data_IF_542003092555
#
_entry.id   IF_542003092555
#
_cell.length_a   1.000
_cell.length_b   1.000
_cell.length_c   1.000
_cell.angle_alpha   90.00
_cell.angle_beta   90.00
_cell.angle_gamma   90.00
#
_symmetry.space_group_name_H-M   'P 1'
#
loop_
_entity.id
_entity.type
_entity.pdbx_description
1 polymer ?
#
# COMPACT_ATOMS: atom_id res chain seq x y z
N UNK A 1 -16.69 -27.13 12.15
CA UNK A 1 -17.48 -26.55 10.77
C UNK A 1 -16.49 -25.90 10.01
N UNK A 2 -16.69 -25.05 8.93
CA UNK A 2 -15.29 -24.14 7.81
C UNK A 2 -16.07 -23.44 7.60
N UNK A 3 -15.29 -22.04 7.81
CA UNK A 3 -15.16 -20.69 7.46
C UNK A 3 -14.69 -20.59 5.68
N UNK A 4 -14.81 -20.17 4.80
CA UNK A 4 -14.32 -20.20 3.65
C UNK A 4 -14.43 -18.97 2.79
N UNK A 5 -13.19 -18.25 2.43
CA UNK A 5 -13.22 -16.78 1.66
C UNK A 5 -13.83 -16.95 0.32
N UNK A 6 -14.54 -16.26 -0.03
CA UNK A 6 -15.12 -15.77 -1.42
C UNK A 6 -14.03 -14.83 -2.49
N UNK A 7 -14.91 -14.78 -3.67
CA UNK A 7 -14.01 -13.86 -4.54
C UNK A 7 -14.60 -12.56 -4.71
N UNK A 8 -15.93 -12.23 -3.62
CA UNK A 8 -16.83 -10.99 -3.34
C UNK A 8 -16.54 -10.13 -2.20
N UNK A 9 -15.30 -10.90 -1.47
CA UNK A 9 -15.15 -10.14 0.02
C UNK A 9 -15.79 -10.90 1.51
N UNK A 10 -16.91 -12.05 0.90
CA UNK A 10 -17.74 -12.56 1.56
C UNK A 10 -17.00 -13.70 2.24
N UNK A 11 -17.59 -14.17 3.29
CA UNK A 11 -17.19 -15.63 3.93
C UNK A 11 -18.40 -16.60 4.00
N UNK A 12 -18.11 -17.65 3.29
CA UNK A 12 -19.36 -18.85 3.88
C UNK A 12 -18.76 -19.58 4.99
N UNK A 13 -19.56 -19.34 5.74
CA UNK A 13 -19.60 -20.00 7.39
C UNK A 13 -20.31 -21.74 7.10
N UNK A 14 -19.64 -22.17 7.27
CA UNK A 14 -20.02 -24.25 7.05
C UNK A 14 -20.12 -24.57 8.28
N UNK A 15 -21.56 -24.81 8.74
CA UNK A 15 -21.81 -25.25 10.04
C UNK A 15 -22.94 -26.87 9.86
N UNK A 16 -22.64 -27.69 10.84
CA UNK A 16 -22.81 -28.69 10.81
C UNK A 16 -24.28 -28.25 11.92
N UNK A 17 -25.49 -27.91 11.60
CA UNK A 17 -26.46 -27.71 12.66
C UNK A 17 -26.79 -28.92 13.67
N UNK A 18 -27.11 -30.05 12.59
CA UNK A 18 -27.42 -30.87 13.38
C UNK A 18 -26.78 -31.59 14.91
N UNK A 19 -25.60 -31.37 14.54
CA UNK A 19 -24.87 -31.39 16.05
C UNK A 19 -24.87 -30.43 16.81
N UNK A 20 -25.43 -29.32 16.64
CA UNK A 20 -25.65 -28.06 17.56
C UNK A 20 -27.35 -28.40 18.08
N UNK A 21 -28.40 -29.32 17.62
CA UNK A 21 -29.52 -29.86 17.89
C UNK A 21 -29.54 -30.17 19.25
N UNK A 22 -30.06 -29.89 20.16
CA UNK A 22 -30.10 -30.49 21.55
C UNK A 22 -31.19 -31.65 21.72
N UNK A 23 -32.35 -31.47 21.13
CA UNK A 23 -33.10 -32.58 21.35
C UNK A 23 -33.15 -34.10 20.70
N UNK A 24 -31.40 -34.59 20.78
CA UNK A 24 -31.47 -35.84 20.37
C UNK A 24 -31.46 -36.65 19.32
N UNK A 25 -32.14 -36.07 18.27
CA UNK A 25 -32.50 -36.78 17.18
C UNK A 25 -31.33 -36.22 16.27
N UNK A 26 -30.54 -37.25 16.29
CA UNK A 26 -28.93 -37.05 15.48
C UNK A 26 -29.67 -37.74 14.31
N UNK A 27 -30.43 -36.87 12.94
CA UNK A 27 -30.74 -37.05 11.76
C UNK A 27 -29.03 -36.36 11.11
N UNK A 28 -28.49 -37.05 10.55
CA UNK A 28 -27.34 -36.34 9.60
C UNK A 28 -27.66 -35.71 8.87
N UNK A 29 -28.05 -34.65 9.03
CA UNK A 29 -28.70 -33.54 7.39
C UNK A 29 -27.08 -33.11 6.94
N UNK A 30 -27.73 -32.02 5.66
CA UNK A 30 -26.36 -31.27 4.93
C UNK A 30 -26.20 -30.18 5.84
N UNK A 31 -25.13 -29.86 5.91
CA UNK A 31 -24.44 -28.74 6.64
C UNK A 31 -25.30 -27.54 5.97
N UNK A 32 -25.64 -26.59 7.04
CA UNK A 32 -25.87 -25.01 6.35
C UNK A 32 -24.84 -24.22 6.17
N UNK A 33 -25.32 -23.43 5.22
CA UNK A 33 -24.24 -22.38 4.75
C UNK A 33 -24.60 -21.07 5.14
N UNK A 34 -23.97 -20.18 5.79
CA UNK A 34 -24.14 -18.74 6.03
C UNK A 34 -22.97 -17.99 4.87
N UNK A 35 -23.91 -16.75 4.29
CA UNK A 35 -22.83 -16.39 3.99
C UNK A 35 -22.72 -14.42 4.71
N UNK A 36 -21.75 -14.42 5.03
CA UNK A 36 -21.61 -13.33 6.22
C UNK A 36 -20.28 -11.91 6.03
N UNK A 37 -20.78 -11.24 6.22
CA UNK A 37 -20.17 -9.55 5.81
C UNK A 37 -19.11 -9.43 6.81
N UNK A 38 -17.27 -8.83 6.44
CA UNK A 38 -16.75 -8.98 7.78
C UNK A 38 -17.20 -7.79 8.44
N UNK A 39 -18.22 -6.56 8.24
CA UNK A 39 -18.65 -6.13 8.64
C UNK A 39 -19.70 -6.11 9.49
N UNK A 40 -20.22 -6.90 9.38
CA UNK A 40 -21.05 -7.30 10.14
C UNK A 40 -21.22 -7.91 11.46
N UNK A 41 -21.97 -6.99 12.94
CA UNK A 41 -21.66 -7.79 14.16
C UNK A 41 -21.99 -9.68 14.27
N UNK A 42 -21.39 -9.72 15.34
CA UNK A 42 -21.31 -11.33 15.52
C UNK A 42 -23.07 -11.37 16.33
N UNK A 43 -23.53 -10.32 16.50
CA UNK A 43 -24.90 -10.36 17.24
C UNK A 43 -26.05 -10.98 15.89
N UNK A 44 -25.83 -10.49 14.10
CA UNK A 44 -26.34 -11.29 13.39
C UNK A 44 -26.16 -12.39 12.84
N UNK A 45 -24.76 -12.81 13.07
CA UNK A 45 -24.52 -14.05 12.82
C UNK A 45 -25.34 -15.14 14.18
N UNK A 46 -25.22 -14.85 15.56
CA UNK A 46 -26.12 -15.53 16.47
C UNK A 46 -27.47 -15.67 15.54
N UNK A 47 -28.09 -14.32 15.30
CA UNK A 47 -29.83 -14.57 15.32
C UNK A 47 -29.61 -15.53 13.94
N UNK A 48 -28.74 -15.91 12.96
CA UNK A 48 -29.39 -16.45 11.54
C UNK A 48 -29.15 -17.81 12.23
N UNK A 49 -27.80 -18.34 12.85
CA UNK A 49 -27.67 -19.43 13.46
C UNK A 49 -28.87 -19.66 14.46
N UNK A 50 -29.63 -19.20 15.23
CA UNK A 50 -30.74 -19.53 16.27
C UNK A 50 -32.06 -19.67 14.73
N UNK A 51 -32.34 -18.69 14.28
CA UNK A 51 -33.49 -19.09 13.29
C UNK A 51 -33.19 -20.15 12.34
N UNK A 52 -32.33 -21.21 12.12
CA UNK A 52 -31.95 -22.02 11.78
C UNK A 52 -31.58 -23.33 12.57
N UNK A 53 -32.19 -22.88 13.69
CA UNK A 53 -31.64 -24.32 14.78
C UNK A 53 -32.90 -24.53 15.46
N UNK A 54 -34.09 -23.97 15.32
CA UNK A 54 -35.29 -24.46 15.44
C UNK A 54 -35.45 -25.45 16.38
N UNK A 55 -34.98 -25.03 17.62
CA UNK A 55 -35.20 -25.39 18.48
C UNK A 55 -36.42 -24.74 19.51
N UNK A 56 -36.90 -25.59 20.05
CA UNK A 56 -37.73 -25.09 21.39
C UNK A 56 -37.90 -23.91 21.96
N UNK A 57 -36.43 -23.80 22.76
CA UNK A 57 -36.17 -22.76 23.72
C UNK A 57 -35.47 -21.90 23.30
N UNK A 58 -34.91 -20.99 24.51
CA UNK A 58 -34.25 -19.97 24.08
C UNK A 58 -32.64 -19.64 23.97
N UNK A 59 -32.14 -20.68 22.71
CA UNK A 59 -30.44 -20.55 23.02
C UNK A 59 -30.14 -19.57 22.86
N UNK A 60 -29.08 -19.41 23.60
CA UNK A 60 -27.89 -18.29 23.60
C UNK A 60 -26.18 -18.76 22.72
N UNK A 61 -26.14 -18.20 21.88
CA UNK A 61 -24.67 -18.61 21.42
C UNK A 61 -23.75 -17.53 21.51
N UNK A 62 -22.46 -18.34 21.94
CA UNK A 62 -21.35 -17.03 22.36
C UNK A 62 -20.31 -17.50 21.37
N UNK A 63 -19.03 -16.94 20.78
CA UNK A 63 -18.05 -17.20 19.98
C UNK A 63 -17.06 -17.11 21.03
N UNK A 64 -16.01 -17.99 20.73
CA UNK A 64 -15.09 -18.40 21.61
C UNK A 64 -13.78 -18.45 21.00
N UNK A 65 -12.60 -17.30 20.98
CA UNK A 65 -11.42 -17.78 20.26
C UNK A 65 -10.05 -18.10 21.40
N UNK A 66 -9.25 -19.31 21.04
CA UNK A 66 -8.29 -19.08 21.76
C UNK A 66 -6.63 -18.18 21.85
N UNK A 67 -6.30 -17.90 22.62
CA UNK A 67 -5.36 -17.57 22.78
C UNK A 67 -4.28 -18.00 22.03
N UNK A 68 -3.13 -18.02 21.44
CA UNK A 68 -1.86 -18.80 21.20
C UNK A 68 -1.58 -19.34 23.10
N UNK A 69 -2.10 -18.51 23.77
CA UNK A 69 -1.50 -19.34 25.57
C UNK A 69 -1.89 -19.98 26.26
N UNK A 70 -3.61 -20.74 24.89
CA UNK A 70 -4.27 -21.52 25.61
C UNK A 70 -5.40 -20.53 26.30
N UNK A 71 -5.79 -19.58 26.62
CA UNK A 71 -6.83 -18.97 27.00
C UNK A 71 -7.87 -18.70 26.02
N UNK A 72 -9.02 -19.12 26.91
CA UNK A 72 -9.93 -19.21 25.74
C UNK A 72 -10.80 -17.20 26.14
N UNK A 73 -10.93 -17.13 25.23
CA UNK A 73 -11.74 -15.39 25.18
C UNK A 73 -13.43 -15.64 24.37
N UNK A 74 -14.46 -14.98 25.65
CA UNK A 74 -15.70 -14.63 24.70
C UNK A 74 -15.57 -13.51 23.90
N UNK A 75 -16.47 -13.55 23.05
CA UNK A 75 -16.49 -11.84 22.46
C UNK A 75 -17.92 -11.35 22.39
N UNK A 76 -17.73 -10.62 22.65
CA UNK A 76 -18.93 -9.39 22.80
C UNK A 76 -20.01 -9.61 20.98
N UNK A 77 -20.97 -9.66 21.16
CA UNK A 77 -22.09 -9.70 20.59
C UNK A 77 -21.80 -8.70 19.45
N UNK A 78 -21.82 -7.61 20.20
CA UNK A 78 -21.31 -6.30 18.79
C UNK A 78 -20.01 -6.03 18.29
N UNK A 79 -19.03 -6.88 18.53
CA UNK A 79 -18.01 -7.35 17.61
C UNK A 79 -18.00 -7.79 16.00
N UNK A 80 -17.52 -6.83 15.48
CA UNK A 80 -17.18 -7.02 13.70
C UNK A 80 -16.76 -8.12 13.55
N UNK A 81 -17.44 -9.24 12.74
CA UNK A 81 -16.71 -10.33 12.34
C UNK A 81 -15.96 -10.43 11.49
N UNK A 82 -15.28 -9.15 10.89
CA UNK A 82 -13.81 -9.21 10.78
C UNK A 82 -12.80 -9.19 11.58
N UNK A 83 -12.91 -8.17 12.53
CA UNK A 83 -12.07 -8.53 13.92
C UNK A 83 -11.56 -9.78 14.70
N UNK A 84 -12.71 -10.32 14.95
CA UNK A 84 -13.38 -11.26 15.41
C UNK A 84 -12.48 -12.39 14.44
N UNK A 85 -12.45 -13.04 13.27
CA UNK A 85 -11.99 -14.24 12.70
C UNK A 85 -10.33 -13.13 12.26
N UNK A 86 -9.82 -11.95 12.66
CA UNK A 86 -8.37 -12.05 12.63
C UNK A 86 -7.96 -12.32 13.94
N UNK A 87 -8.65 -12.06 14.80
CA UNK A 87 -7.54 -12.95 16.29
C UNK A 87 -8.02 -14.27 16.21
N UNK A 88 -9.21 -15.03 15.31
CA UNK A 88 -9.30 -16.74 15.72
C UNK A 88 -8.44 -17.09 14.32
N UNK A 89 -8.02 -16.14 13.43
CA UNK A 89 -7.00 -16.84 12.17
C UNK A 89 -5.99 -17.05 12.85
N UNK A 90 -5.47 -16.87 14.43
CA UNK A 90 -4.15 -16.67 15.13
C UNK A 90 -3.99 -18.35 15.62
N UNK A 91 -4.96 -18.72 15.99
CA UNK A 91 -5.08 -20.18 16.15
C UNK A 91 -5.49 -20.94 14.98
N UNK A 92 -6.36 -20.63 14.02
CA UNK A 92 -6.28 -21.24 12.56
C UNK A 92 -8.33 -21.97 13.23
N UNK A 93 -8.86 -21.70 14.38
CA UNK A 93 -9.88 -22.16 14.96
C UNK A 93 -10.72 -21.58 16.20
N UNK A 94 -11.73 -21.38 15.72
CA UNK A 94 -12.96 -20.79 17.21
C UNK A 94 -13.79 -21.58 17.52
N UNK A 95 -14.01 -21.75 18.63
CA UNK A 95 -15.35 -22.67 19.25
C UNK A 95 -16.46 -21.58 19.25
N UNK A 96 -17.32 -22.37 18.68
CA UNK A 96 -19.01 -21.73 18.75
C UNK A 96 -19.75 -22.76 20.04
N UNK A 97 -19.55 -21.60 21.15
CA UNK A 97 -20.69 -22.46 21.72
C UNK A 97 -22.74 -22.29 21.78
N UNK A 98 -23.16 -23.63 22.10
CA UNK A 98 -24.51 -23.04 22.68
C UNK A 98 -25.31 -23.61 23.65
N UNK A 99 -25.65 -22.64 24.18
CA UNK A 99 -26.74 -23.21 25.62
C UNK A 99 -27.84 -22.72 25.27
N UNK A 100 -28.60 -24.07 25.95
CA UNK A 100 -29.79 -24.11 26.06
C UNK A 100 -30.09 -24.59 27.15
N UNK A 101 -30.79 -23.74 28.50
CA UNK A 101 -30.85 -24.23 29.89
C UNK A 101 -29.80 -24.31 30.60
N UNK A 102 -29.21 -25.74 30.56
CA UNK A 102 -28.16 -26.79 31.78
C UNK A 102 -27.10 -27.60 30.15
N UNK A 103 -27.84 -27.55 29.53
CA UNK A 103 -26.36 -28.39 27.68
C UNK A 103 -26.15 -27.31 27.73
N UNK A 104 -24.60 -27.34 27.66
CA UNK A 104 -24.01 -26.93 26.45
C UNK A 104 -23.32 -27.37 25.35
N UNK A 105 -23.19 -27.30 24.27
CA UNK A 105 -22.78 -27.89 23.18
C UNK A 105 -22.33 -26.96 22.35
N UNK A 106 -20.51 -27.33 22.24
CA UNK A 106 -19.31 -26.76 21.50
C UNK A 106 -19.11 -27.14 19.93
N UNK A 107 -18.62 -26.30 19.27
CA UNK A 107 -18.31 -27.01 17.67
C UNK A 107 -17.30 -26.06 17.56
N UNK A 108 -15.93 -26.58 16.98
CA UNK A 108 -14.95 -26.20 16.36
C UNK A 108 -15.31 -26.12 14.72
N UNK A 109 -14.92 -24.84 14.55
CA UNK A 109 -14.96 -24.17 13.34
C UNK A 109 -13.95 -24.01 12.57
N UNK A 110 -13.21 -24.15 11.91
CA UNK A 110 -11.58 -23.54 11.17
C UNK A 110 -11.93 -22.36 10.46
N UNK A 111 -10.87 -21.77 10.47
CA UNK A 111 -10.58 -20.31 9.82
C UNK A 111 -9.40 -20.11 8.62
N UNK A 112 -10.05 -19.72 7.73
CA UNK A 112 -9.23 -19.88 6.44
C UNK A 112 -7.57 -18.90 6.73
N UNK A 113 -6.72 -19.71 6.10
CA UNK A 113 -5.33 -18.92 6.54
C UNK A 113 -5.32 -18.19 5.45
N UNK A 114 -4.10 -17.18 5.56
CA UNK A 114 -3.60 -15.83 4.76
C UNK A 114 -3.60 -16.30 3.50
N UNK A 115 -2.91 -17.75 3.31
CA UNK A 115 -3.04 -18.03 1.72
C UNK A 115 -3.95 -18.10 1.21
N UNK A 116 -5.12 -18.88 1.76
CA UNK A 116 -6.43 -18.94 1.59
C UNK A 116 -7.59 -18.00 1.33
N UNK A 117 -7.00 -17.23 1.95
CA UNK A 117 -8.31 -15.79 2.02
C UNK A 117 -7.44 -14.62 0.56
N UNK A 118 -6.22 -15.17 0.41
CA UNK A 118 -5.29 -13.60 -0.70
C UNK A 118 -5.13 -14.75 -1.64
N UNK A 119 -5.83 -16.22 -1.82
CA UNK A 119 -5.53 -16.72 -3.08
C UNK A 119 -6.23 -16.35 -4.36
N UNK A 120 -7.57 -16.00 -4.48
CA UNK A 120 -7.85 -15.12 -5.69
C UNK A 120 -7.33 -14.05 -6.08
N UNK A 121 -7.01 -13.03 -5.03
CA UNK A 121 -6.28 -12.10 -4.97
C UNK A 121 -4.99 -11.74 -6.35
N UNK A 122 -4.09 -13.29 -5.46
CA UNK A 122 -3.13 -13.35 -6.22
C UNK A 122 -3.02 -13.68 -7.24
N UNK A 123 -3.81 -14.87 -7.72
CA UNK A 123 -4.51 -15.04 -9.08
C UNK A 123 -4.53 -14.09 -9.48
N UNK A 124 -5.19 -13.18 -9.66
CA UNK A 124 -6.02 -11.98 -10.06
C UNK A 124 -4.90 -10.78 -10.40
N UNK A 125 -4.32 -10.85 -9.25
CA UNK A 125 -2.21 -9.89 -9.55
C UNK A 125 -1.61 -10.63 -10.71
N UNK A 126 -1.84 -11.92 -10.53
CA UNK A 126 -0.98 -12.12 -11.42
C UNK A 126 -1.59 -12.58 -12.89
N UNK A 127 -2.05 -12.33 -12.89
CA UNK A 127 -2.70 -12.05 -14.36
C UNK A 127 -2.70 -11.12 -14.94
N UNK A 128 -2.94 -9.74 -14.24
CA UNK A 128 -2.69 -8.77 -14.24
C UNK A 128 -1.12 -7.81 -14.54
N UNK A 129 -0.44 -8.79 -13.90
CA UNK A 129 0.76 -8.51 -13.67
C UNK A 129 1.38 -9.26 -15.56
N UNK A 130 0.82 -10.45 -15.34
CA UNK A 130 1.53 -10.63 -16.97
C UNK A 130 0.96 -10.36 -18.28
N UNK A 131 -0.63 -9.21 -18.23
CA UNK A 131 -0.97 -8.38 -19.36
C UNK A 131 -0.15 -7.26 -19.39
N UNK A 132 0.37 -7.09 -18.24
CA UNK A 132 0.97 -5.46 -17.56
C UNK A 132 2.80 -5.70 -18.63
N UNK A 133 2.96 -7.03 -18.69
CA UNK A 133 4.48 -7.15 -18.94
C UNK A 133 4.40 -7.30 -20.21
N UNK A 134 2.99 -7.67 -21.52
CA UNK A 134 3.03 -7.59 -22.73
C UNK A 134 3.39 -6.40 -23.00
N UNK A 135 2.34 -4.96 -22.21
CA UNK A 135 2.34 -4.39 -22.99
C UNK A 135 3.40 -2.83 -22.81
N UNK A 136 4.39 -3.58 -21.76
CA UNK A 136 5.83 -2.51 -21.33
C UNK A 136 6.50 -3.12 -22.37
N UNK A 137 6.75 -4.26 -22.39
CA UNK A 137 7.54 -4.92 -24.05
C UNK A 137 7.20 -4.46 -25.37
N UNK A 138 6.10 -4.43 -25.56
CA UNK A 138 5.18 -3.57 -26.28
C UNK A 138 5.99 -2.06 -26.57
N UNK A 139 5.71 -1.40 -25.09
CA UNK A 139 6.02 0.22 -25.14
C UNK A 139 7.66 0.32 -25.07
N UNK A 140 8.28 -0.49 -24.72
CA UNK A 140 9.73 -0.45 -24.65
C UNK A 140 10.30 -0.61 -26.15
N UNK A 141 9.72 -1.15 -27.01
CA UNK A 141 9.83 -1.97 -28.52
C UNK A 141 9.22 -0.07 -29.22
N UNK A 142 8.46 0.62 -29.41
CA UNK A 142 7.98 1.76 -29.76
C UNK A 142 9.21 2.68 -29.10
N UNK A 143 9.19 3.03 -28.05
CA UNK A 143 10.40 4.20 -27.26
C UNK A 143 11.67 3.99 -27.73
N UNK A 144 12.23 2.65 -28.07
CA UNK A 144 13.42 2.70 -28.89
C UNK A 144 13.65 2.72 -30.21
N UNK A 145 12.49 2.99 -31.21
CA UNK A 145 12.17 3.22 -32.46
C UNK A 145 11.57 4.39 -32.53
N UNK A 146 11.61 5.38 -31.11
CA UNK A 146 11.23 6.42 -31.70
C UNK A 146 12.65 7.27 -31.83
N UNK A 147 13.14 6.85 -31.01
CA UNK A 147 15.36 7.37 -30.36
C UNK A 147 15.77 7.31 -31.96
N UNK A 148 15.38 6.15 -32.44
CA UNK A 148 15.95 6.02 -33.87
C UNK A 148 16.16 7.18 -34.67
N UNK A 149 14.74 7.59 -34.77
CA UNK A 149 14.67 9.09 -35.47
C UNK A 149 14.99 10.36 -35.49
N UNK A 150 15.39 10.57 -34.42
CA UNK A 150 16.25 11.93 -33.70
C UNK A 150 17.50 11.39 -34.17
N UNK A 151 18.36 10.19 -33.58
CA UNK A 151 19.58 9.40 -34.30
C UNK A 151 19.95 9.98 -35.68
N UNK A 152 18.89 9.37 -36.72
CA UNK A 152 18.93 9.55 -37.98
C UNK A 152 18.67 11.38 -38.04
N UNK A 153 18.47 11.85 -38.01
CA UNK A 153 18.16 13.23 -38.06
C UNK A 153 19.40 14.46 -37.66
N UNK A 154 19.92 13.80 -36.48
CA UNK A 154 21.40 14.37 -36.03
C UNK A 154 22.48 13.60 -36.93
N UNK A 155 22.47 12.47 -37.40
CA UNK A 155 23.72 12.30 -38.37
C UNK A 155 23.49 12.74 -39.90
N UNK A 156 22.26 13.13 -40.60
CA UNK A 156 21.64 13.35 -41.83
C UNK A 156 22.52 15.10 -41.77
N UNK A 157 21.99 15.46 -40.85
CA UNK A 157 22.83 17.12 -40.44
C UNK A 157 23.97 17.17 -40.41
N UNK A 158 24.81 16.24 -39.45
CA UNK A 158 26.38 16.15 -39.64
C UNK A 158 26.68 15.83 -41.03
N UNK A 159 26.39 15.10 -41.61
CA UNK A 159 26.45 14.71 -43.56
C UNK A 159 26.71 15.66 -43.92
N UNK A 160 25.51 16.75 -43.93
CA UNK A 160 25.25 17.86 -44.51
C UNK A 160 26.41 18.82 -44.11
N UNK A 161 26.98 18.75 -43.11
CA UNK A 161 27.89 19.92 -42.00
C UNK A 161 28.67 19.75 -43.37
N UNK A 162 29.32 18.12 -42.99
CA UNK A 162 30.87 17.37 -43.82
C UNK A 162 30.48 17.50 -45.11
N UNK A 163 29.37 17.61 -45.77
CA UNK A 163 29.48 17.89 -47.39
C UNK A 163 29.76 19.10 -47.88
N UNK A 164 29.48 20.12 -46.77
CA UNK A 164 29.16 21.27 -47.02
C UNK A 164 30.88 22.11 -47.03
N UNK A 165 31.46 21.37 -45.83
CA UNK A 165 32.84 21.92 -45.40
C UNK A 165 33.81 21.01 -46.17
N UNK A 166 33.91 19.79 -47.40
CA UNK A 166 34.25 19.58 -47.64
C UNK A 166 34.27 20.40 -49.79
N UNK A 167 32.79 20.66 -49.81
CA UNK A 167 32.65 21.59 -51.04
C UNK A 167 33.62 22.96 -51.33
N UNK A 168 33.46 23.68 -49.74
CA UNK A 168 34.12 24.59 -49.48
C UNK A 168 35.55 24.82 -49.54
N UNK A 169 36.48 23.49 -48.99
CA UNK A 169 37.89 22.94 -49.07
C UNK A 169 38.16 23.17 -50.53
N UNK A 170 37.61 22.21 -51.55
CA UNK A 170 37.39 21.95 -52.61
C UNK A 170 37.73 22.94 -53.46
N UNK A 171 36.61 24.05 -53.23
CA UNK A 171 36.52 24.97 -54.49
C UNK A 171 37.73 26.25 -53.67
N UNK A 172 37.85 26.31 -52.63
CA UNK A 172 39.32 27.15 -52.18
C UNK A 172 40.38 26.67 -52.61
N UNK A 173 40.42 25.20 -52.79
CA UNK A 173 42.27 24.75 -52.92
C UNK A 173 42.50 24.74 -54.56
N UNK A 174 41.34 24.29 -55.45
CA UNK A 174 41.36 24.03 -56.86
C UNK A 174 40.98 24.86 -57.47
N UNK A 175 39.78 25.71 -57.59
CA UNK A 175 39.04 26.11 -58.42
C UNK A 175 39.32 27.83 -58.34
N UNK A 176 38.89 28.09 -57.32
CA UNK A 176 38.98 30.00 -57.05
C UNK A 176 39.39 30.65 -56.43
N UNK A 177 40.38 30.24 -55.57
CA UNK A 177 41.27 30.77 -54.44
C UNK A 177 40.83 31.63 -53.56
N UNK A 178 41.30 31.52 -52.10
CA UNK A 178 40.73 32.17 -51.36
C UNK A 178 40.21 33.63 -51.30
N UNK A 179 40.44 34.58 -52.56
CA UNK A 179 40.08 36.04 -52.50
C UNK A 179 38.31 36.24 -52.99
N UNK A 180 37.87 34.77 -53.80
CA UNK A 180 36.38 34.74 -54.11
C UNK A 180 35.47 34.17 -53.22
N UNK A 181 35.94 33.17 -52.09
CA UNK A 181 35.88 32.47 -50.86
C UNK A 181 35.34 32.99 -49.91
N UNK A 182 36.47 34.05 -49.55
CA UNK A 182 36.64 34.86 -47.98
C UNK A 182 34.63 35.71 -48.37
N UNK A 183 33.97 35.91 -49.16
CA UNK A 183 32.94 36.92 -48.94
C UNK A 183 31.56 35.79 -49.38
N UNK A 184 31.80 34.62 -49.55
CA UNK A 184 30.89 33.59 -49.96
C UNK A 184 30.67 32.63 -48.36
N UNK A 185 31.66 32.21 -47.86
CA UNK A 185 31.80 31.64 -46.32
C UNK A 185 31.34 32.56 -45.25
N UNK A 186 32.07 34.15 -45.38
CA UNK A 186 30.84 35.06 -44.19
C UNK A 186 29.16 35.04 -44.60
N UNK A 187 28.62 34.95 -45.71
CA UNK A 187 27.70 35.13 -46.31
C UNK A 187 26.66 33.69 -45.80
N UNK A 188 27.33 32.85 -46.08
CA UNK A 188 26.57 31.16 -46.17
C UNK A 188 26.62 30.99 -44.32
N UNK A 189 27.80 31.18 -43.43
CA UNK A 189 27.39 31.46 -42.34
C UNK A 189 26.99 31.91 -41.73
N UNK A 190 26.60 33.21 -41.86
CA UNK A 190 25.68 34.10 -41.43
C UNK A 190 23.87 33.67 -41.71
N UNK A 191 23.95 33.32 -42.84
CA UNK A 191 23.15 32.36 -43.87
C UNK A 191 22.56 31.51 -42.64
N UNK A 192 23.22 30.36 -42.29
CA UNK A 192 23.06 29.27 -41.52
C UNK A 192 22.66 29.89 -40.28
N UNK A 193 23.29 30.72 -39.57
CA UNK A 193 22.87 31.44 -37.99
C UNK A 193 21.61 31.97 -38.63
N UNK A 194 21.20 32.54 -39.42
CA UNK A 194 19.68 33.52 -39.54
C UNK A 194 18.90 32.28 -39.70
N UNK A 195 18.97 31.01 -40.56
CA UNK A 195 18.63 29.82 -40.12
C UNK A 195 18.16 29.32 -39.06
N UNK A 196 19.25 28.82 -38.29
CA UNK A 196 19.38 28.65 -37.22
C UNK A 196 17.87 29.47 -35.75
N UNK A 197 18.33 30.92 -36.22
CA UNK A 197 17.72 31.59 -35.36
C UNK A 197 16.45 31.77 -35.53
N UNK A 198 16.13 31.37 -36.93
CA UNK A 198 14.33 31.55 -38.09
C UNK A 198 14.14 30.39 -37.20
N UNK A 199 14.52 29.17 -37.16
CA UNK A 199 14.56 27.99 -36.28
C UNK A 199 14.37 27.69 -35.18
N UNK A 200 14.88 28.42 -34.47
CA UNK A 200 14.64 28.52 -32.78
C UNK A 200 13.49 29.74 -32.92
N UNK A 201 12.96 30.41 -33.41
CA UNK A 201 11.97 31.46 -33.31
C UNK A 201 10.76 30.89 -34.18
N UNK A 202 10.96 29.74 -35.06
CA UNK A 202 9.71 29.06 -35.64
C UNK A 202 9.54 27.56 -33.90
N UNK A 203 10.06 27.19 -33.55
CA UNK A 203 10.11 26.45 -32.38
C UNK A 203 10.08 27.39 -31.08
N UNK A 204 9.70 28.28 -30.85
CA UNK A 204 8.80 29.10 -30.12
C UNK A 204 9.52 29.54 -28.75
N UNK A 205 9.96 30.67 -27.94
CA UNK A 205 10.78 31.48 -26.89
C UNK A 205 10.48 30.86 -25.27
N UNK A 206 9.91 29.52 -25.67
CA UNK A 206 9.60 28.53 -24.32
C UNK A 206 10.60 27.04 -24.55
N UNK A 207 11.96 27.15 -24.95
CA UNK A 207 13.15 26.47 -24.84
C UNK A 207 13.20 26.44 -22.91
N UNK A 208 11.97 25.63 -22.77
CA UNK A 208 12.42 24.28 -21.25
C UNK A 208 12.66 23.30 -22.12
N UNK A 209 13.72 23.02 -22.49
CA UNK A 209 14.72 21.75 -22.91
C UNK A 209 13.55 20.57 -23.28
N UNK A 210 12.65 20.71 -21.86
CA UNK A 210 11.89 18.84 -22.09
C UNK A 210 10.67 18.97 -22.64
N UNK A 211 10.11 20.27 -22.72
CA UNK A 211 8.38 20.22 -22.92
C UNK A 211 7.91 19.85 -24.45
N UNK A 212 8.77 21.14 -25.24
CA UNK A 212 8.24 20.79 -26.67
C UNK A 212 8.69 19.60 -27.41
N UNK A 213 10.28 19.52 -27.09
CA UNK A 213 10.36 17.39 -27.79
C UNK A 213 9.58 16.79 -27.24
N UNK A 214 8.61 17.06 -25.92
CA UNK A 214 7.69 15.73 -25.70
C UNK A 214 6.26 16.05 -26.13
N UNK A 215 6.01 17.23 -26.73
CA UNK A 215 4.66 17.18 -27.44
C UNK A 215 4.77 16.63 -29.10
N UNK A 216 6.37 16.79 -29.78
CA UNK A 216 6.27 16.54 -31.05
C UNK A 216 6.23 14.93 -30.72
N UNK A 217 7.18 14.59 -29.92
CA UNK A 217 7.64 13.42 -29.51
C UNK A 217 6.20 12.58 -29.30
N UNK A 218 5.45 13.07 -27.80
CA UNK A 218 4.55 12.60 -27.76
C UNK A 218 2.90 12.26 -28.49
N UNK A 219 2.68 12.95 -29.49
CA UNK A 219 2.04 12.81 -30.49
C UNK A 219 2.33 11.66 -31.64
N UNK A 220 3.45 11.53 -31.89
CA UNK A 220 4.39 10.61 -32.54
C UNK A 220 4.21 9.03 -31.88
N UNK A 221 4.66 9.51 -30.67
CA UNK A 221 4.96 7.81 -29.83
C UNK A 221 3.02 7.93 -29.79
N UNK A 222 2.01 8.79 -29.71
CA UNK A 222 0.50 8.34 -29.40
C UNK A 222 0.10 7.78 -31.00
N UNK A 223 0.94 8.13 -32.04
CA UNK A 223 0.36 7.91 -33.05
C UNK A 223 1.02 6.20 -33.62
N UNK A 224 2.44 6.10 -33.18
CA UNK A 224 3.11 4.70 -33.04
C UNK A 224 1.88 3.50 -31.94
N UNK A 225 1.81 4.18 -30.66
CA UNK A 225 0.94 3.38 -29.96
C UNK A 225 -0.47 3.01 -30.54
N UNK A 226 -0.87 3.91 -31.02
CA UNK A 226 -2.67 3.48 -32.00
C UNK A 226 -1.88 2.79 -33.01
N UNK A 227 -1.08 2.93 -33.85
CA UNK A 227 -0.60 1.99 -34.71
C UNK A 227 0.17 0.59 -34.84
N UNK A 228 0.59 0.11 -33.58
CA UNK A 228 0.63 -0.89 -33.14
C UNK A 228 -0.58 -1.32 -32.06
N UNK A 229 -1.61 -0.80 -31.95
CA UNK A 229 -2.60 -1.21 -31.29
C UNK A 229 -2.40 -0.90 -29.89
N UNK A 230 -1.40 -0.31 -29.19
CA UNK A 230 -0.75 -0.17 -27.65
C UNK A 230 -1.93 0.91 -26.99
N UNK A 231 -2.98 -0.02 -25.88
CA UNK A 231 -3.95 0.99 -25.20
C UNK A 231 -3.23 1.69 -24.32
N UNK A 232 -3.18 3.02 -24.17
CA UNK A 232 -1.96 3.49 -22.51
C UNK A 232 -3.29 3.70 -21.71
N UNK A 233 -4.53 3.80 -21.85
CA UNK A 233 -5.66 3.95 -21.15
C UNK A 233 -5.63 2.77 -20.51
N UNK A 234 -6.04 1.85 -21.45
CA UNK A 234 -6.30 0.28 -20.49
C UNK A 234 -4.62 0.44 -19.61
N UNK A 235 -3.39 0.54 -19.89
CA UNK A 235 -2.17 0.21 -19.71
C UNK A 235 -2.44 0.94 -17.86
N UNK A 236 -2.83 2.10 -18.30
CA UNK A 236 -2.35 3.14 -16.67
C UNK A 236 -4.03 2.53 -16.00
N UNK A 237 -4.79 1.51 -16.63
CA UNK A 237 -6.31 0.84 -15.75
C UNK A 237 -5.80 -0.20 -15.11
N UNK A 238 -4.94 -0.99 -15.89
CA UNK A 238 -3.94 -2.11 -15.07
C UNK A 238 -2.96 -2.02 -14.01
N UNK A 239 -2.48 -1.03 -14.18
CA UNK A 239 -1.50 -0.13 -13.23
C UNK A 239 -2.24 -0.11 -11.93
N UNK A 240 -2.91 0.76 -11.99
CA UNK A 240 -4.18 1.17 -10.77
C UNK A 240 -5.01 0.20 -10.60
N UNK A 241 -5.19 -0.98 -11.07
CA UNK A 241 -5.60 -2.39 -10.69
C UNK A 241 -4.39 -3.18 -10.17
N UNK A 242 -3.57 -3.51 -10.66
CA UNK A 242 -2.81 -4.18 -10.43
C UNK A 242 -2.15 -3.18 -8.43
N UNK A 243 -1.45 -2.15 -8.38
CA UNK A 243 -1.80 -1.09 -7.82
C UNK A 243 -2.97 -1.53 -6.05
N UNK A 244 -4.28 -1.56 -6.44
CA UNK A 244 -5.22 -1.59 -5.77
C UNK A 244 -5.15 -3.24 -5.16
N UNK A 245 -4.95 -3.98 -5.94
CA UNK A 245 -4.45 -5.49 -5.44
C UNK A 245 -3.49 -5.86 -4.72
N UNK A 246 -2.44 -4.98 -5.02
CA UNK A 246 -1.13 -5.38 -3.98
C UNK A 246 -2.02 -4.78 -2.47
N UNK A 247 -2.36 -3.62 -2.53
CA UNK A 247 -2.90 -2.69 -1.29
C UNK A 247 -3.52 -3.42 -0.52
N UNK A 248 -4.43 -4.56 -1.25
CA UNK A 248 -5.52 -5.28 -0.52
C UNK A 248 -4.91 -6.53 0.31
N UNK A 249 -4.16 -6.87 -0.31
CA UNK A 249 -3.39 -8.14 0.32
C UNK A 249 -2.60 -7.67 1.02
N UNK A 250 -1.70 -6.50 0.65
CA UNK A 250 -0.88 -5.87 2.16
C UNK A 250 -1.91 -5.81 3.38
N UNK A 251 -3.25 -5.14 3.41
CA UNK A 251 -4.22 -5.11 4.10
C UNK A 251 -4.32 -6.00 5.18
N UNK A 252 -4.40 -7.03 4.31
CA UNK A 252 -5.09 -8.71 4.87
C UNK A 252 -3.43 -9.13 5.49
N UNK A 253 -2.34 -8.90 4.97
CA UNK A 253 -1.33 -9.36 5.31
C UNK A 253 -1.01 -8.83 6.64
N UNK A 254 -1.01 -7.93 7.10
CA UNK A 254 -1.23 -6.86 8.32
C UNK A 254 -2.30 -7.12 9.31
N UNK A 255 -3.26 -7.60 8.86
CA UNK A 255 -4.50 -8.27 9.22
C UNK A 255 -3.74 -9.72 10.34
N UNK A 256 -2.89 -10.14 9.37
CA UNK A 256 -2.25 -11.62 9.83
C UNK A 256 -1.36 -11.93 10.45
N UNK A 257 -0.46 -10.74 10.16
CA UNK A 257 1.08 -10.58 11.00
C UNK A 257 1.13 -10.17 12.30
N UNK A 258 1.21 -11.20 12.84
CA UNK A 258 1.84 -11.49 14.29
C UNK A 258 2.86 -10.56 15.32
N UNK A 259 4.08 -9.88 14.54
CA UNK A 259 5.17 -9.39 14.91
C UNK A 259 4.76 -7.86 15.35
N UNK A 260 4.25 -7.18 14.36
CA UNK A 260 4.09 -5.66 14.64
C UNK A 260 3.01 -5.18 15.45
N UNK A 261 2.36 -6.17 15.65
CA UNK A 261 1.39 -5.81 16.92
C UNK A 261 2.00 -5.89 18.29
N UNK A 262 2.62 -7.44 18.39
CA UNK A 262 3.29 -7.65 19.79
C UNK A 262 4.58 -6.15 20.12
N UNK A 263 5.47 -6.01 18.80
CA UNK A 263 6.49 -5.07 19.07
C UNK A 263 6.10 -3.39 19.48
N UNK A 264 4.57 -2.86 19.02
CA UNK A 264 3.67 -1.64 19.39
C UNK A 264 3.56 -1.82 20.66
N UNK A 265 2.34 -3.22 20.73
CA UNK A 265 2.20 -3.15 21.97
C UNK A 265 2.75 -3.05 23.03
N UNK A 266 3.88 -4.11 22.92
CA UNK A 266 4.93 -4.03 23.84
C UNK A 266 5.71 -2.80 24.22
N UNK A 267 6.02 -2.00 22.79
CA UNK A 267 6.61 -0.67 23.11
C UNK A 267 5.58 0.41 23.50
N UNK A 268 4.65 0.28 23.37
CA UNK A 268 3.53 1.07 24.14
C UNK A 268 3.04 0.63 25.44
N UNK A 269 3.23 -0.45 26.08
CA UNK A 269 3.60 -0.73 27.52
C UNK A 269 5.08 -0.38 28.34
N UNK A 270 5.92 -0.43 27.57
CA UNK A 270 7.06 0.18 27.85
C UNK A 270 7.15 1.56 28.33
N UNK A 271 6.80 2.13 27.07
CA UNK A 271 6.87 3.71 27.37
C UNK A 271 5.37 4.36 28.23
N UNK A 272 4.55 3.92 28.65
CA UNK A 272 3.26 3.84 29.43
C UNK A 272 3.77 3.81 30.90
N UNK A 273 4.69 2.38 31.02
CA UNK A 273 5.67 2.54 32.53
C UNK A 273 6.99 3.16 32.46
N UNK A 274 7.50 3.49 31.67
CA UNK A 274 8.59 4.54 31.68
C UNK A 274 8.24 5.83 32.26
N UNK A 275 7.11 6.30 31.21
CA UNK A 275 6.32 7.58 31.69
C UNK A 275 5.74 8.02 33.24
N UNK A 276 4.50 6.38 33.78
CA UNK A 276 4.53 6.18 34.85
C UNK A 276 5.88 6.70 36.19
N UNK A 277 7.20 6.01 35.69
CA UNK A 277 7.80 5.86 36.79
C UNK A 277 8.49 7.21 36.92
N UNK A 278 8.69 7.98 35.87
CA UNK A 278 9.30 9.43 35.71
C UNK A 278 7.97 10.13 36.27
N UNK A 279 6.84 10.40 36.18
CA UNK A 279 5.97 10.97 36.99
C UNK A 279 6.16 10.64 38.25
N UNK A 280 6.25 9.35 38.81
CA UNK A 280 6.44 8.82 40.75
C UNK A 280 7.54 9.59 41.32
N UNK A 281 8.45 9.59 40.16
CA UNK A 281 10.25 10.49 40.26
C UNK A 281 9.88 11.76 40.83
N UNK A 282 9.36 12.04 39.81
CA UNK A 282 9.24 13.82 39.83
C UNK A 282 8.27 14.23 41.10
N UNK A 283 7.23 13.27 41.24
CA UNK A 283 6.07 13.98 42.44
C UNK A 283 6.76 13.45 43.81
N UNK A 284 7.96 12.22 43.77
CA UNK A 284 9.16 11.96 44.84
C UNK A 284 9.69 13.04 44.89
N UNK A 285 10.75 13.53 43.96
CA UNK A 285 11.44 14.86 44.37
C UNK A 285 10.61 16.06 44.84
N UNK A 286 9.43 15.99 44.12
CA UNK A 286 8.62 17.78 44.25
C UNK A 286 8.13 17.61 46.22
N UNK A 287 7.89 16.05 46.94
CA UNK A 287 7.33 15.90 48.35
C UNK A 287 8.90 16.05 48.69
N UNK A 288 10.26 16.11 48.37
CA UNK A 288 11.34 16.12 49.44
C UNK A 288 11.59 17.44 49.37
N UNK A 289 11.38 18.28 48.00
CA UNK A 289 11.98 19.54 48.14
C UNK A 289 11.03 20.72 48.76
N UNK A 290 9.56 19.96 49.41
CA UNK A 290 8.49 20.49 49.96
C UNK A 290 9.13 20.23 51.38
N UNK A 291 9.66 18.97 51.99
CA UNK A 291 10.10 19.07 53.24
C UNK A 291 11.50 19.68 53.47
N UNK A 292 12.05 20.32 52.60
CA UNK A 292 13.66 20.47 52.57
C UNK A 292 13.60 21.85 52.83
N UNK A 293 12.42 22.49 52.55
CA UNK A 293 12.71 23.93 52.91
C UNK A 293 12.10 24.29 53.91
N UNK A 294 11.61 23.71 55.11
CA UNK A 294 11.19 24.00 56.00
C UNK A 294 11.76 24.27 57.29
N UNK A 295 13.52 23.85 56.94
CA UNK A 295 14.32 24.14 57.88
C UNK A 295 15.31 24.96 58.10
N UNK A 296 15.43 25.82 56.77
CA UNK A 296 16.28 26.84 56.61
C UNK A 296 15.67 28.83 57.00
N UNK A 297 15.61 28.94 57.68
CA UNK A 297 14.88 30.39 58.18
C UNK A 297 14.79 30.33 59.76
N UNK A 298 15.80 30.97 60.36
CA UNK A 298 15.98 31.42 61.39
C UNK A 298 17.62 31.33 61.69
N UNK A 299 18.47 32.29 61.61
CA UNK A 299 19.55 33.40 62.10
C UNK A 299 19.61 34.70 61.68
N UNK A 300 19.63 35.46 61.77
CA UNK A 300 20.09 36.96 61.79
C UNK A 300 21.59 36.84 62.18
N UNK A 301 22.10 37.75 61.99
CA UNK A 301 23.82 37.96 62.51
C UNK A 301 23.33 39.22 63.37
N UNK A 302 23.56 38.90 64.36
CA UNK A 302 23.85 39.57 65.74
C UNK A 302 25.57 40.17 66.24
N UNK A 303 25.60 41.30 66.01
CA UNK A 303 26.90 42.14 66.25
C UNK A 303 26.81 42.45 67.62
N UNK A 304 28.34 42.20 68.57
CA UNK A 304 28.36 43.08 69.50
C UNK A 304 29.81 43.28 69.48
N UNK A 305 30.49 44.87 69.83
CA UNK A 305 31.83 44.31 70.53
C UNK A 305 32.04 44.21 71.65
N UNK A 306 33.26 43.83 72.02
CA UNK A 306 34.19 45.03 72.20
C UNK A 306 35.78 44.71 73.05
N UNK A 307 36.70 45.01 72.69
CA UNK A 307 37.90 44.98 73.26
C UNK A 307 38.42 46.72 73.38
N UNK A 308 38.65 47.44 74.30
CA UNK A 308 39.20 48.91 74.40
C UNK A 308 38.48 49.67 75.73
N UNK A 309 39.21 49.13 76.60
CA UNK A 309 39.04 50.69 77.64
C UNK A 309 37.72 51.06 78.68
#
# INVERSE_FOLDING_TARGET
>A
GKLSPTSSHLFKLILPLDRLQLDGKTVGGPPTVFLVHPSQPLSHISRLIISSLGASGTPTISFTSATPRGRQLQWSESTDVGDFIRDAARTRQFELKVKEGAVEKCLPVEVPSFADRTRFLRRGLEAVEKELKGMEELKRQCDMEAHRGARRMAVGGLAMLVAYWGTVARLTFWDLGWDTMEPVTYLSGLSMVILGYLWFLYQGREVSYSSAFDRSVSTRRQALYKARGLDIDRWADLITEAKSLRKEIRKIAEDYDERRWQERTEERERAEGQAQKEVKEIKRASRETENGSGTASSQSPSSARDTGA
#
